data_IF_141477320449
#
_entry.id   IF_141477320449
#
_cell.length_a   1.000
_cell.length_b   1.000
_cell.length_c   1.000
_cell.angle_alpha   90.00
_cell.angle_beta   90.00
_cell.angle_gamma   90.00
#
_symmetry.space_group_name_H-M   'P 1'
#
loop_
_entity.id
_entity.type
_entity.pdbx_description
1 polymer ?
#
# COMPACT_ATOMS: atom_id res chain seq x y z
N UNK A 1 -26.31 -11.32 15.07
CA UNK A 1 -24.75 -11.83 14.78
C UNK A 1 -24.75 -11.65 13.16
N UNK A 2 -24.19 -10.71 12.65
CA UNK A 2 -23.86 -10.02 11.12
C UNK A 2 -23.03 -11.03 10.43
N UNK A 3 -23.49 -11.93 9.83
CA UNK A 3 -23.08 -12.86 8.67
C UNK A 3 -22.56 -12.68 7.76
N UNK A 4 -21.85 -13.36 6.72
CA UNK A 4 -20.27 -13.04 6.12
C UNK A 4 -21.52 -12.64 4.37
N UNK A 5 -22.36 -13.71 4.29
CA UNK A 5 -23.70 -12.95 2.95
C UNK A 5 -24.53 -11.17 3.47
N UNK A 6 -24.41 -11.38 4.87
CA UNK A 6 -24.99 -9.76 5.03
C UNK A 6 -24.26 -9.20 4.67
N UNK A 7 -22.78 -9.26 4.64
CA UNK A 7 -21.56 -8.25 4.62
C UNK A 7 -21.32 -8.04 3.15
N UNK A 8 -21.36 -9.01 2.22
CA UNK A 8 -21.52 -9.10 1.07
C UNK A 8 -22.93 -8.73 0.26
N UNK A 9 -23.67 -8.62 0.82
CA UNK A 9 -25.41 -7.98 0.46
C UNK A 9 -25.17 -6.52 0.77
N UNK A 10 -24.45 -5.88 1.73
CA UNK A 10 -23.93 -4.51 2.27
C UNK A 10 -23.47 -3.86 0.99
N UNK A 11 -21.91 -4.96 0.86
CA UNK A 11 -21.17 -4.48 0.29
C UNK A 11 -21.49 -4.34 -1.42
N UNK A 12 -22.48 -5.07 -1.76
CA UNK A 12 -23.37 -4.91 -3.23
C UNK A 12 -24.22 -3.77 -3.28
N UNK A 13 -24.63 -3.61 -2.07
CA UNK A 13 -25.71 -2.49 -2.08
C UNK A 13 -24.93 -1.05 -2.05
N UNK A 14 -23.75 -0.95 -1.76
CA UNK A 14 -23.00 0.40 -1.13
C UNK A 14 -21.90 0.93 -1.55
N UNK A 15 -21.02 -0.20 -2.13
CA UNK A 15 -20.53 0.38 -3.23
C UNK A 15 -20.04 0.80 -4.84
N UNK A 16 -19.40 1.56 -4.78
CA UNK A 16 -19.79 1.49 -6.53
C UNK A 16 -19.76 0.81 -7.48
N UNK A 17 -20.25 0.95 -8.44
CA UNK A 17 -20.18 -0.05 -10.02
C UNK A 17 -18.51 -0.47 -10.08
N UNK A 18 -18.19 0.26 -10.17
CA UNK A 18 -16.41 -0.04 -10.21
C UNK A 18 -15.34 -0.53 -8.96
N UNK A 19 -15.98 -0.99 -7.57
CA UNK A 19 -15.22 -1.27 -6.70
C UNK A 19 -15.90 -3.02 -6.80
N UNK A 20 -14.17 -3.40 -6.52
CA UNK A 20 -14.13 -5.03 -5.87
C UNK A 20 -15.49 -5.02 -5.07
N UNK A 21 -15.74 -6.22 -5.40
CA UNK A 21 -17.10 -7.01 -4.24
C UNK A 21 -16.27 -7.86 -3.60
N UNK A 22 -16.10 -8.47 -2.54
CA UNK A 22 -15.87 -9.80 -2.05
C UNK A 22 -16.30 -11.24 -2.53
N UNK A 23 -18.20 -10.62 -2.57
CA UNK A 23 -18.83 -11.54 -3.03
C UNK A 23 -19.24 -12.08 -4.20
N UNK A 24 -18.42 -11.51 -4.94
CA UNK A 24 -17.78 -11.63 -7.05
C UNK A 24 -16.29 -11.87 -6.97
N UNK A 25 -15.47 -12.17 -6.00
CA UNK A 25 -14.47 -12.61 -5.92
C UNK A 25 -14.02 -14.00 -7.10
N UNK A 26 -13.02 -14.06 -7.92
CA UNK A 26 -12.78 -14.59 -8.74
C UNK A 26 -12.05 -15.96 -7.57
N UNK A 27 -12.12 -15.46 -6.48
CA UNK A 27 -11.38 -16.67 -5.27
C UNK A 27 -9.89 -17.34 -5.54
N UNK A 28 -9.73 -18.46 -4.48
CA UNK A 28 -8.28 -18.68 -4.45
C UNK A 28 -8.17 -19.98 -5.61
N UNK A 29 -6.63 -20.24 -5.31
CA UNK A 29 -6.25 -21.43 -6.13
C UNK A 29 -6.57 -22.60 -5.60
N UNK A 30 -6.45 -22.81 -4.25
CA UNK A 30 -6.74 -24.21 -3.56
C UNK A 30 -8.22 -23.71 -2.95
N UNK A 31 -9.27 -24.61 -3.53
CA UNK A 31 -10.47 -24.15 -2.60
C UNK A 31 -10.63 -24.57 -1.35
N UNK A 32 -11.42 -23.84 -0.57
CA UNK A 32 -11.58 -23.45 1.16
C UNK A 32 -12.84 -23.32 1.16
N UNK A 33 -13.51 -23.67 2.30
CA UNK A 33 -14.59 -23.28 2.81
C UNK A 33 -15.09 -21.76 3.06
N UNK A 34 -15.99 -21.24 2.98
CA UNK A 34 -16.02 -19.79 3.16
C UNK A 34 -16.47 -19.71 4.56
N UNK A 35 -15.90 -18.54 5.26
CA UNK A 35 -15.76 -18.02 6.62
C UNK A 35 -17.53 -17.36 7.13
N UNK A 36 -18.00 -17.82 7.96
CA UNK A 36 -19.94 -17.75 8.65
C UNK A 36 -19.32 -16.14 8.88
N UNK A 37 -19.10 -15.47 9.15
CA UNK A 37 -18.82 -13.94 9.40
C UNK A 37 -17.99 -13.59 9.06
N UNK A 38 -16.77 -13.59 7.74
CA UNK A 38 -15.60 -12.49 6.96
C UNK A 38 -15.84 -13.16 5.94
N UNK A 39 -15.63 -11.85 5.08
CA UNK A 39 -15.72 -11.69 3.63
C UNK A 39 -14.77 -12.29 3.07
N UNK A 40 -14.21 -12.44 2.07
CA UNK A 40 -13.19 -13.08 1.39
C UNK A 40 -11.43 -12.40 2.01
N UNK A 41 -12.16 -10.76 1.21
CA UNK A 41 -10.90 -10.02 1.52
C UNK A 41 -10.37 -9.96 2.93
N UNK A 42 -11.39 -9.72 4.11
CA UNK A 42 -10.92 -9.61 5.45
C UNK A 42 -10.14 -10.98 5.78
N UNK A 43 -10.70 -11.93 5.75
CA UNK A 43 -9.53 -13.20 5.56
C UNK A 43 -8.30 -13.18 5.25
N UNK A 44 -8.54 -12.68 4.16
CA UNK A 44 -7.10 -12.62 3.28
C UNK A 44 -5.73 -11.25 4.30
N UNK A 45 -6.34 -10.07 4.71
CA UNK A 45 -5.66 -9.60 5.68
C UNK A 45 -5.74 -9.94 6.92
N UNK A 46 -6.15 -10.56 7.19
CA UNK A 46 -6.70 -11.50 8.53
C UNK A 46 -4.47 -12.83 8.39
N UNK A 47 -4.74 -13.27 7.25
CA UNK A 47 -3.86 -13.74 6.74
C UNK A 47 -2.44 -13.06 6.58
N UNK A 48 -2.35 -12.21 5.93
CA UNK A 48 -1.33 -11.40 5.93
C UNK A 48 -0.66 -11.27 7.41
N UNK A 49 -1.49 -10.66 7.99
CA UNK A 49 -0.89 -10.09 9.16
C UNK A 49 -0.30 -10.70 9.93
N UNK A 50 -1.12 -12.14 10.05
CA UNK A 50 -0.14 -13.45 10.83
C UNK A 50 1.05 -13.91 10.35
N UNK A 51 1.59 -13.52 9.44
CA UNK A 51 3.15 -13.90 8.74
C UNK A 51 3.75 -13.94 9.58
N UNK A 52 5.14 -14.52 9.51
CA UNK A 52 6.18 -14.03 9.74
C UNK A 52 7.11 -13.17 8.99
N UNK A 53 6.74 -12.91 7.82
CA UNK A 53 7.08 -11.93 6.60
C UNK A 53 6.67 -10.29 7.49
N UNK A 54 5.57 -10.62 7.68
CA UNK A 54 4.72 -9.41 8.03
C UNK A 54 5.15 -8.91 9.90
N UNK A 55 5.52 -9.85 10.48
CA UNK A 55 6.21 -9.69 12.06
C UNK A 55 7.79 -8.82 11.29
N UNK A 56 8.42 -9.98 11.01
CA UNK A 56 10.14 -8.97 10.28
C UNK A 56 10.25 -7.61 9.58
N UNK A 57 8.48 -7.20 9.35
CA UNK A 57 8.75 -5.55 9.07
C UNK A 57 8.98 -4.75 10.46
N UNK A 58 9.11 -5.00 11.56
CA UNK A 58 9.21 -4.40 12.52
C UNK A 58 10.28 -4.18 13.00
N UNK A 59 11.79 -5.27 12.04
CA UNK A 59 12.90 -4.88 12.35
C UNK A 59 13.37 -4.68 11.18
N UNK A 60 12.76 -4.24 10.15
CA UNK A 60 13.16 -3.88 8.68
C UNK A 60 12.91 -2.24 8.57
N UNK A 61 13.97 -1.46 7.88
CA UNK A 61 14.24 -0.33 7.95
C UNK A 61 13.61 0.30 6.78
N UNK A 62 12.70 1.29 7.03
CA UNK A 62 12.07 2.22 5.74
C UNK A 62 13.24 2.47 5.20
N UNK A 63 14.02 4.21 5.48
CA UNK A 63 15.23 4.65 5.74
C UNK A 63 16.30 4.74 6.33
N UNK A 64 16.26 5.01 7.40
CA UNK A 64 17.27 5.22 8.42
C UNK A 64 17.23 3.54 8.99
N UNK A 65 18.38 3.29 9.80
CA UNK A 65 18.86 1.85 10.42
C UNK A 65 18.14 2.32 11.77
N UNK A 66 17.91 1.24 12.04
CA UNK A 66 16.91 1.16 13.52
C UNK A 66 17.67 1.34 14.72
N UNK A 67 19.14 1.05 14.71
CA UNK A 67 19.59 1.20 15.34
C UNK A 67 20.23 2.82 15.69
N UNK A 68 19.78 3.91 14.92
CA UNK A 68 20.14 5.23 15.35
C UNK A 68 19.60 6.09 15.80
N UNK A 69 18.27 5.33 16.54
CA UNK A 69 17.42 6.13 17.60
C UNK A 69 16.22 5.41 17.30
N UNK A 70 15.15 5.81 18.55
CA UNK A 70 13.75 4.95 18.26
C UNK A 70 12.57 6.26 17.46
N UNK A 71 13.24 6.99 17.18
CA UNK A 71 12.33 7.63 16.16
C UNK A 71 12.13 7.04 14.96
N UNK A 72 12.90 6.67 14.30
CA UNK A 72 12.85 6.38 13.12
C UNK A 72 12.18 5.07 12.69
N UNK A 73 11.23 5.55 11.28
CA UNK A 73 9.92 4.58 10.73
C UNK A 73 10.46 3.16 10.48
N UNK A 74 10.23 1.76 10.59
CA UNK A 74 10.33 0.54 10.45
C UNK A 74 8.91 0.84 9.27
N UNK A 75 9.05 -0.60 8.35
CA UNK A 75 8.24 -1.07 7.32
C UNK A 75 6.83 -1.60 7.92
N UNK A 76 7.37 -1.75 9.17
CA UNK A 76 5.79 -2.16 10.00
C UNK A 76 5.19 -0.77 10.32
N UNK A 77 5.54 0.08 11.04
CA UNK A 77 4.61 1.41 10.74
C UNK A 77 4.40 2.19 9.51
N UNK A 78 5.09 2.23 9.00
CA UNK A 78 4.82 2.60 7.47
C UNK A 78 3.62 1.94 6.83
N UNK A 79 4.02 0.19 6.26
CA UNK A 79 2.64 -0.13 6.55
C UNK A 79 1.44 0.02 6.87
N UNK A 80 1.12 0.30 7.86
CA UNK A 80 0.54 0.77 9.17
C UNK A 80 -0.10 2.13 8.93
N UNK A 81 0.52 2.87 8.17
CA UNK A 81 0.30 4.46 7.85
C UNK A 81 -0.03 4.17 6.71
N UNK A 82 0.24 3.55 5.42
CA UNK A 82 0.05 3.40 4.11
C UNK A 82 -1.36 2.81 4.32
N UNK A 83 -2.05 1.61 5.27
CA UNK A 83 -2.82 1.12 5.47
C UNK A 83 -4.58 1.93 5.83
N UNK A 84 -3.94 3.19 6.81
CA UNK A 84 -5.18 4.20 7.21
C UNK A 84 -5.20 5.02 5.80
N UNK A 85 -4.44 5.52 5.27
CA UNK A 85 -4.54 6.33 3.88
C UNK A 85 -5.70 5.49 3.05
N UNK A 86 -4.94 4.46 2.66
CA UNK A 86 -5.53 3.75 1.80
C UNK A 86 -6.89 3.52 2.09
N UNK A 87 -7.60 3.13 3.28
CA UNK A 87 -9.39 3.31 3.70
C UNK A 87 -9.72 4.31 3.46
N UNK A 88 -9.15 5.36 3.81
CA UNK A 88 -9.71 7.01 3.72
C UNK A 88 -9.94 7.27 2.16
N UNK A 89 -9.23 6.82 1.35
CA UNK A 89 -9.38 7.11 0.12
C UNK A 89 -10.53 6.33 -0.34
N UNK A 90 -10.49 4.56 0.02
CA UNK A 90 -11.10 3.76 -0.67
C UNK A 90 -12.79 3.94 0.16
N UNK A 91 -13.02 4.66 1.15
CA UNK A 91 -14.26 4.86 2.13
C UNK A 91 -14.79 5.92 1.32
N UNK A 92 -14.06 6.73 1.39
CA UNK A 92 -14.55 8.38 0.57
C UNK A 92 -14.86 8.26 -1.06
N UNK A 93 -13.87 7.09 -1.75
CA UNK A 93 -14.55 6.81 -3.15
C UNK A 93 -15.32 5.81 -2.95
N UNK A 94 -16.20 5.23 -2.03
CA UNK A 94 -17.25 3.97 -2.02
C UNK A 94 -16.83 2.47 -2.77
N UNK A 95 -14.87 2.76 -2.60
CA UNK A 95 -14.28 1.52 -3.03
C UNK A 95 -14.35 0.71 -2.14
N UNK A 96 -13.80 -0.55 -2.37
CA UNK A 96 -13.63 -1.78 -1.18
C UNK A 96 -12.46 -1.59 -0.11
N UNK A 97 -13.31 -0.88 0.91
CA UNK A 97 -12.03 -0.47 1.99
C UNK A 97 -11.06 -2.13 2.78
N UNK A 98 -11.82 -2.98 2.59
CA UNK A 98 -11.15 -4.41 3.44
C UNK A 98 -9.86 -4.71 2.24
N UNK A 99 -10.26 -4.56 0.70
CA UNK A 99 -9.31 -4.78 0.11
C UNK A 99 -8.25 -3.75 -0.36
N UNK A 100 -8.60 -2.57 -0.29
CA UNK A 100 -7.57 -1.31 -0.47
C UNK A 100 -6.80 -1.67 0.86
N UNK A 101 -6.88 -2.27 2.38
CA UNK A 101 -6.37 -2.28 3.39
C UNK A 101 -5.75 -3.85 3.61
N UNK A 102 -5.74 -4.94 2.76
CA UNK A 102 -4.93 -6.01 2.48
C UNK A 102 -3.93 -5.78 1.66
N UNK A 103 -4.26 -4.89 0.30
CA UNK A 103 -3.35 -4.61 -0.31
C UNK A 103 -1.92 -3.31 0.64
N UNK A 104 -2.75 -2.97 1.38
CA UNK A 104 -1.73 -1.65 1.75
C UNK A 104 -0.99 -2.26 2.80
N UNK A 105 -0.99 -3.07 3.77
CA UNK A 105 -0.78 -4.01 4.94
C UNK A 105 0.72 -5.11 3.79
N UNK A 106 0.13 -5.48 2.59
CA UNK A 106 0.66 -6.66 2.24
C UNK A 106 2.02 -6.41 1.40
N UNK A 107 1.84 -4.50 0.57
CA UNK A 107 2.88 -4.16 -0.22
C UNK A 107 4.19 -4.36 -0.24
N UNK A 108 4.61 -4.50 0.65
CA UNK A 108 6.06 -4.31 1.33
C UNK A 108 6.92 -5.36 2.20
N UNK A 109 6.02 -6.35 2.19
CA UNK A 109 6.38 -8.15 2.83
C UNK A 109 7.60 -8.36 2.47
N UNK A 110 8.23 -8.17 1.03
CA UNK A 110 8.71 -8.60 -0.05
C UNK A 110 9.99 -7.95 0.19
N UNK A 111 10.18 -6.88 0.94
CA UNK A 111 11.31 -5.92 0.93
C UNK A 111 12.87 -6.73 1.61
N UNK A 112 13.80 -7.37 0.85
CA UNK A 112 15.29 -7.49 1.97
C UNK A 112 15.57 -6.79 3.47
N UNK A 113 16.36 -6.68 3.95
CA UNK A 113 17.21 -6.06 4.93
C UNK A 113 17.44 -4.72 4.51
N UNK A 114 17.86 -3.44 4.81
CA UNK A 114 18.26 -2.45 4.46
C UNK A 114 17.67 -1.61 3.27
N UNK A 115 16.20 -2.09 3.14
CA UNK A 115 15.41 -1.36 2.02
C UNK A 115 16.04 -1.51 0.48
N UNK A 116 15.61 -0.47 -0.54
CA UNK A 116 16.42 -0.56 -1.60
C UNK A 116 17.74 -0.74 -1.69
N UNK A 117 18.83 -0.10 -0.69
CA UNK A 117 19.77 -0.74 -1.18
C UNK A 117 20.32 -2.05 -1.06
N UNK A 118 19.04 -2.95 0.01
CA UNK A 118 19.62 -4.27 0.25
C UNK A 118 19.10 -4.94 -0.93
N UNK A 119 17.75 -4.56 -1.68
CA UNK A 119 17.21 -4.66 -2.69
C UNK A 119 18.36 -4.74 -4.42
N UNK A 120 18.73 -3.42 -4.44
CA UNK A 120 19.78 -3.54 -5.49
C UNK A 120 21.05 -4.51 -5.22
N UNK A 121 21.51 -4.40 -4.02
CA UNK A 121 22.43 -5.35 -3.99
C UNK A 121 22.48 -6.79 -3.84
N UNK A 122 20.94 -7.27 -3.61
CA UNK A 122 20.75 -8.02 -3.99
C UNK A 122 20.34 -9.09 -5.25
N UNK A 123 19.93 -7.95 -6.01
CA UNK A 123 19.93 -8.24 -7.70
C UNK A 123 21.31 -8.50 -8.38
N UNK A 124 22.30 -7.54 -8.06
CA UNK A 124 23.63 -7.46 -8.10
C UNK A 124 24.09 -8.73 -8.35
N UNK A 125 23.93 -9.83 -6.71
CA UNK A 125 24.60 -10.42 -6.59
C UNK A 125 23.68 -11.89 -7.09
N UNK A 126 22.51 -11.59 -7.07
CA UNK A 126 21.44 -12.96 -7.94
C UNK A 126 22.18 -13.02 -9.67
N UNK A 127 22.62 -11.56 -9.96
CA UNK A 127 22.78 -11.58 -11.44
C UNK A 127 24.42 -12.26 -11.49
N UNK A 128 25.11 -11.62 -10.74
CA UNK A 128 26.66 -12.78 -10.58
C UNK A 128 26.66 -14.01 -10.32
N UNK A 129 25.76 -14.69 -9.93
CA UNK A 129 25.57 -15.93 -9.60
C UNK A 129 24.71 -16.84 -10.48
N UNK A 130 24.36 -15.94 -11.34
CA UNK A 130 23.46 -16.20 -12.61
C UNK A 130 22.08 -17.13 -12.45
N UNK A 131 21.17 -16.30 -11.06
CA UNK A 131 19.94 -16.96 -10.21
C UNK A 131 19.00 -15.94 -11.20
N UNK A 132 19.18 -15.06 -11.92
CA UNK A 132 18.28 -14.08 -12.27
C UNK A 132 18.36 -12.78 -11.85
N UNK A 133 17.38 -12.18 -11.97
CA UNK A 133 17.06 -10.62 -10.96
C UNK A 133 16.21 -10.62 -9.66
N UNK A 134 16.54 -9.81 -8.61
CA UNK A 134 15.88 -9.91 -7.31
C UNK A 134 15.00 -8.66 -7.86
N UNK A 135 13.81 -8.83 -7.05
CA UNK A 135 12.59 -7.87 -7.04
C UNK A 135 11.52 -7.84 -6.07
N UNK A 136 11.45 -6.93 -5.33
CA UNK A 136 10.94 -7.16 -3.67
C UNK A 136 9.52 -7.55 -3.88
N UNK A 137 8.58 -7.06 -5.40
CA UNK A 137 7.42 -7.34 -5.62
C UNK A 137 7.01 -8.83 -6.11
N UNK A 138 8.52 -9.53 -6.76
CA UNK A 138 8.32 -10.75 -7.06
C UNK A 138 8.89 -11.50 -5.42
N UNK A 139 9.21 -11.24 -5.11
CA UNK A 139 9.60 -12.03 -3.88
C UNK A 139 8.53 -11.73 -2.56
N UNK A 140 7.38 -11.10 -2.44
CA UNK A 140 6.25 -10.45 -1.87
C UNK A 140 5.68 -11.71 -2.52
N UNK A 141 5.28 -12.04 -3.83
CA UNK A 141 4.23 -12.98 -4.30
C UNK A 141 4.98 -14.29 -3.87
N UNK A 142 5.98 -14.36 -4.16
CA UNK A 142 6.91 -15.73 -3.67
C UNK A 142 6.38 -16.02 -2.10
N UNK A 143 6.46 -15.10 -1.27
CA UNK A 143 6.13 -14.96 0.16
C UNK A 143 4.79 -15.71 0.26
N UNK A 144 4.20 -14.91 -0.33
CA UNK A 144 2.69 -15.09 -0.45
C UNK A 144 1.67 -16.37 -0.72
N UNK A 145 2.42 -16.71 -1.94
CA UNK A 145 1.96 -18.20 -2.60
C UNK A 145 3.11 -19.37 -2.40
N UNK A 146 4.54 -18.95 -1.95
CA UNK A 146 5.27 -20.76 -2.06
C UNK A 146 6.17 -20.28 -0.34
N UNK A 147 6.52 -19.40 0.03
CA UNK A 147 7.79 -19.65 1.78
C UNK A 147 6.66 -19.49 2.33
N UNK A 148 5.50 -18.97 2.80
CA UNK A 148 5.01 -19.23 4.42
C UNK A 148 4.01 -20.84 4.46
N UNK A 149 4.51 -20.99 5.26
CA UNK A 149 4.00 -22.51 5.54
C UNK A 149 2.91 -22.49 6.55
N UNK A 150 1.84 -21.95 6.63
CA UNK A 150 1.03 -22.10 8.25
C UNK A 150 -0.21 -23.19 7.93
N UNK A 151 -0.44 -23.79 6.82
CA UNK A 151 -1.88 -24.45 6.39
C UNK A 151 -1.19 -25.30 5.95
N UNK A 152 -1.34 -26.87 6.64
CA UNK A 152 -1.28 -27.81 6.33
C UNK A 152 -1.29 -28.98 5.17
N UNK A 153 -2.74 -27.83 4.02
CA UNK A 153 -2.88 -28.43 3.06
C UNK A 153 -2.83 -27.46 1.28
N UNK A 154 -1.84 -26.66 1.64
CA UNK A 154 -1.16 -26.02 0.94
C UNK A 154 -0.51 -24.87 1.34
N UNK A 155 0.74 -24.51 0.36
CA UNK A 155 1.70 -23.44 0.27
C UNK A 155 1.52 -22.08 0.43
N UNK A 156 1.82 -21.43 0.76
CA UNK A 156 1.67 -19.88 1.00
C UNK A 156 0.01 -19.65 2.17
N UNK A 157 -0.33 -18.68 1.62
CA UNK A 157 -1.57 -17.78 2.13
C UNK A 157 -2.76 -18.27 1.19
N UNK A 158 -2.80 -18.88 0.07
CA UNK A 158 -3.72 -19.15 -0.17
C UNK A 158 -4.62 -17.94 -1.21
N UNK A 159 -4.14 -16.54 -1.36
CA UNK A 159 -4.87 -15.38 -1.29
C UNK A 159 -5.36 -15.40 -2.24
N UNK A 160 -6.96 -14.60 -1.96
CA UNK A 160 -7.71 -14.26 -3.26
C UNK A 160 -6.81 -13.51 -4.52
N UNK A 161 -7.60 -13.52 -5.63
CA UNK A 161 -7.25 -13.56 -7.21
C UNK A 161 -7.21 -11.76 -7.04
N UNK A 162 -7.95 -11.58 -6.51
CA UNK A 162 -7.82 -9.76 -6.32
C UNK A 162 -6.62 -9.05 -5.44
N UNK A 163 -6.51 -9.56 -4.42
CA UNK A 163 -5.26 -9.65 -3.49
C UNK A 163 -3.73 -9.72 -4.62
N UNK A 164 -4.09 -10.39 -5.26
CA UNK A 164 -2.46 -11.21 -5.79
C UNK A 164 -2.43 -10.04 -7.18
N UNK A 165 -3.55 -10.11 -7.88
CA UNK A 165 -3.53 -8.85 -8.88
C UNK A 165 -2.91 -7.44 -8.24
N UNK A 166 -3.75 -7.09 -7.10
CA UNK A 166 -3.49 -5.58 -7.00
C UNK A 166 -1.74 -5.39 -6.19
N UNK A 167 -1.09 -6.82 -5.68
CA UNK A 167 0.27 -7.00 -5.58
C UNK A 167 1.15 -7.01 -6.78
N UNK A 168 1.06 -6.94 -8.10
CA UNK A 168 1.31 -6.68 -8.88
C UNK A 168 1.59 -5.08 -9.80
N UNK A 169 2.67 -4.46 -8.50
CA UNK A 169 2.53 -3.29 -9.07
C UNK A 169 3.76 -2.43 -9.81
N UNK A 170 5.09 -3.33 -10.15
CA UNK A 170 5.93 -2.88 -10.99
C UNK A 170 5.84 -4.18 -12.26
N UNK A 171 6.24 -3.41 -13.27
CA UNK A 171 6.99 -3.84 -14.21
C UNK A 171 7.27 -5.47 -14.66
N UNK A 172 6.38 -6.32 -14.13
CA UNK A 172 6.49 -7.46 -15.72
C UNK A 172 5.16 -6.95 -16.51
N UNK A 173 5.19 -6.51 -17.55
CA UNK A 173 4.58 -6.90 -19.06
C UNK A 173 4.20 -8.46 -19.06
N UNK A 174 3.12 -9.01 -18.65
CA UNK A 174 2.62 -9.88 -18.93
C UNK A 174 3.11 -11.04 -17.70
N UNK A 175 2.47 -10.34 -16.32
CA UNK A 175 2.80 -11.80 -15.15
C UNK A 175 0.94 -12.43 -15.37
N UNK A 176 1.67 -14.01 -15.37
CA UNK A 176 0.38 -14.88 -15.53
C UNK A 176 0.03 -15.37 -14.18
N UNK A 177 -1.62 -14.57 -13.29
CA UNK A 177 -2.05 -14.79 -12.12
C UNK A 177 -3.21 -15.90 -12.78
N UNK A 178 -3.30 -17.05 -11.96
CA UNK A 178 -3.75 -18.03 -12.64
C UNK A 178 -3.98 -18.43 -14.15
N UNK A 179 -2.98 -17.86 -14.81
CA UNK A 179 -3.06 -18.44 -16.21
C UNK A 179 -3.84 -17.01 -17.51
N UNK A 180 -3.73 -16.14 -16.77
CA UNK A 180 -4.65 -14.38 -16.91
C UNK A 180 -2.94 -13.35 -17.09
N UNK A 181 -3.03 -13.01 -18.01
CA UNK A 181 -2.16 -11.94 -18.06
C UNK A 181 -2.44 -10.81 -17.84
N UNK A 182 -2.42 -10.48 -16.43
CA UNK A 182 -2.24 -9.21 -15.76
C UNK A 182 -1.00 -7.86 -16.03
N UNK A 183 -1.57 -7.42 -17.29
CA UNK A 183 -0.64 -5.87 -17.62
C UNK A 183 -0.10 -5.00 -16.35
N UNK A 184 0.95 -4.65 -16.54
CA UNK A 184 0.94 -3.84 -15.14
C UNK A 184 0.48 -2.43 -15.17
N UNK A 185 -0.14 -1.87 -14.20
CA UNK A 185 -0.97 -0.95 -14.36
C UNK A 185 -2.63 -0.68 -14.41
N UNK A 186 -3.10 -2.32 -15.20
CA UNK A 186 -4.02 -2.85 -15.03
C UNK A 186 -4.69 -3.52 -14.02
N UNK A 187 -4.57 -3.25 -12.60
CA UNK A 187 -5.25 -3.34 -11.39
C UNK A 187 -6.25 -2.56 -10.86
N UNK A 188 -6.91 -3.08 -9.87
CA UNK A 188 -8.35 -2.75 -9.48
C UNK A 188 -8.21 -1.79 -9.08
N UNK A 189 -9.14 -0.34 -8.74
CA UNK A 189 -9.09 0.71 -8.19
C UNK A 189 -8.80 0.84 -6.64
N UNK A 190 -8.73 -0.26 -5.92
CA UNK A 190 -8.12 -0.63 -4.36
C UNK A 190 -6.45 -0.34 -4.70
N UNK A 191 -6.48 -1.57 -5.78
CA UNK A 191 -4.97 -1.45 -6.22
C UNK A 191 -3.81 -0.43 -6.24
N UNK A 192 -5.14 0.38 -6.98
CA UNK A 192 -4.20 2.06 -7.29
C UNK A 192 -4.16 3.05 -6.38
N UNK A 193 -5.45 2.56 -5.40
CA UNK A 193 -5.47 3.57 -4.17
C UNK A 193 -4.10 2.99 -3.12
N UNK A 194 -4.05 2.07 -2.96
CA UNK A 194 -3.07 1.53 -1.93
C UNK A 194 -1.81 1.88 -2.65
N UNK A 195 -1.05 1.20 -3.77
CA UNK A 195 -0.18 2.60 -4.27
C UNK A 195 -0.32 4.07 -4.22
N UNK A 196 -1.32 4.67 -4.25
CA UNK A 196 -1.12 5.89 -4.31
C UNK A 196 -0.49 6.55 -2.61
N UNK A 197 -1.46 5.68 -2.21
CA UNK A 197 -1.33 5.80 -0.92
C UNK A 197 0.13 5.63 -0.08
N UNK A 198 0.80 4.54 -0.74
CA UNK A 198 1.98 4.26 -0.29
C UNK A 198 2.80 5.54 -0.78
N UNK A 199 2.94 5.71 -2.06
CA UNK A 199 3.46 7.25 -2.29
C UNK A 199 3.72 8.37 -1.36
N UNK A 200 2.03 8.60 -1.08
CA UNK A 200 1.50 10.12 -0.10
C UNK A 200 2.74 9.79 1.13
N UNK A 201 2.70 8.55 1.40
CA UNK A 201 2.82 8.02 2.94
C UNK A 201 4.33 8.08 2.87
N UNK A 202 4.98 7.40 1.79
CA UNK A 202 6.28 7.83 1.64
C UNK A 202 6.99 8.85 1.42
N UNK A 203 6.47 9.92 1.06
CA UNK A 203 6.62 11.33 0.83
C UNK A 203 6.26 11.93 1.98
N UNK A 204 5.71 11.84 3.40
CA UNK A 204 5.57 12.46 4.32
C UNK A 204 6.51 11.88 5.37
N UNK A 205 6.78 10.80 5.08
CA UNK A 205 7.99 10.01 6.28
C UNK A 205 9.26 10.15 5.93
N UNK A 206 9.44 10.31 4.48
CA UNK A 206 11.21 10.98 4.36
C UNK A 206 11.09 12.54 4.55
N UNK A 207 9.99 13.35 4.40
CA UNK A 207 10.17 14.92 4.72
C UNK A 207 10.27 14.75 6.38
N UNK A 208 9.13 14.26 7.03
CA UNK A 208 9.91 14.35 8.74
C UNK A 208 11.01 13.32 9.12
N UNK A 209 11.71 12.55 8.73
CA UNK A 209 12.88 12.07 9.12
C UNK A 209 13.89 13.03 8.52
N UNK A 210 13.94 13.58 7.44
CA UNK A 210 14.68 14.35 6.47
C UNK A 210 14.72 15.54 7.72
N UNK A 211 13.62 15.92 8.01
CA UNK A 211 13.87 17.46 8.73
C UNK A 211 14.36 16.82 10.45
N UNK A 212 13.92 15.85 10.54
CA UNK A 212 14.41 15.23 12.04
C UNK A 212 15.88 15.49 12.27
N UNK A 213 16.66 14.37 10.80
CA UNK A 213 18.04 14.07 10.79
C UNK A 213 18.69 15.12 10.34
N UNK A 214 17.96 16.61 10.11
CA UNK A 214 18.52 17.44 9.65
C UNK A 214 18.90 17.40 8.44
N UNK A 215 19.30 16.74 7.70
CA UNK A 215 19.68 16.45 6.09
C UNK A 215 18.51 17.12 5.56
N UNK A 216 17.63 17.27 5.43
CA UNK A 216 16.49 18.41 5.17
C UNK A 216 16.78 19.74 6.16
N UNK A 217 16.38 21.02 5.30
CA UNK A 217 16.26 22.31 6.29
C UNK A 217 14.91 22.79 5.78
N UNK A 218 14.31 23.76 7.09
CA UNK A 218 12.72 24.29 6.57
C UNK A 218 13.49 26.02 5.27
N UNK A 219 14.72 26.54 5.12
CA UNK A 219 15.19 27.18 3.95
C UNK A 219 14.84 26.17 2.82
N UNK A 220 15.39 24.84 2.42
CA UNK A 220 15.00 24.04 1.74
C UNK A 220 13.48 24.10 1.05
N UNK A 221 12.98 23.44 2.11
CA UNK A 221 11.11 23.28 2.01
C UNK A 221 10.82 24.49 1.25
N UNK A 222 11.26 25.59 1.91
CA UNK A 222 10.26 27.56 1.17
C UNK A 222 10.36 27.12 0.15
N UNK A 223 11.52 26.49 -0.67
CA UNK A 223 11.69 26.40 -2.58
C UNK A 223 10.63 25.52 -2.94
N UNK A 224 10.41 24.30 -2.02
CA UNK A 224 8.72 23.77 -2.61
C UNK A 224 7.86 24.68 -2.57
N UNK A 225 7.14 24.62 -3.81
CA UNK A 225 5.37 25.01 -3.87
C UNK A 225 4.79 24.43 -2.77
N UNK A 226 4.79 22.97 -2.85
CA UNK A 226 4.17 22.54 -1.55
C UNK A 226 3.94 22.72 -0.27
N UNK A 227 5.35 23.21 -0.23
CA UNK A 227 5.61 23.73 2.00
C UNK A 227 5.34 25.02 1.59
N UNK A 228 5.07 25.86 0.83
CA UNK A 228 4.28 27.20 0.84
C UNK A 228 3.10 27.19 1.04
N UNK A 229 2.22 26.31 0.48
CA UNK A 229 0.75 26.06 0.20
C UNK A 229 0.42 25.41 1.93
N UNK A 230 0.81 24.78 2.38
CA UNK A 230 1.04 23.93 3.51
C UNK A 230 1.29 24.97 4.88
N UNK A 231 2.22 25.19 4.50
CA UNK A 231 2.96 27.27 5.30
C UNK A 231 1.17 27.87 5.31
N UNK A 232 1.22 28.51 4.52
CA UNK A 232 -0.47 29.14 3.97
C UNK A 232 -1.75 28.51 4.58
N UNK A 233 -1.75 27.25 4.75
CA UNK A 233 -2.61 26.52 5.39
C UNK A 233 -3.04 26.44 6.79
N UNK A 234 -1.43 26.30 7.17
CA UNK A 234 -1.20 26.11 8.92
C UNK A 234 -1.49 27.89 9.63
N UNK A 235 -1.48 28.88 8.44
CA UNK A 235 -1.06 30.26 8.75
C UNK A 235 0.12 30.55 9.80
N UNK A 236 1.18 29.80 9.97
CA UNK A 236 2.59 29.86 10.01
C UNK A 236 3.39 30.06 9.04
N UNK A 237 4.40 31.14 9.84
CA UNK A 237 5.57 31.02 8.13
C UNK A 237 6.53 29.89 8.48
N UNK A 238 7.36 29.41 7.81
CA UNK A 238 8.52 28.30 7.69
C UNK A 238 9.55 29.34 8.57
N UNK A 239 10.05 28.37 9.50
CA UNK A 239 11.37 28.67 10.13
C UNK A 239 12.46 29.00 8.96
N UNK A 240 13.08 30.14 9.05
CA UNK A 240 14.08 31.00 8.86
C UNK A 240 15.47 30.08 8.97
N UNK A 241 15.71 30.23 9.99
CA UNK A 241 16.14 29.44 10.95
C UNK A 241 16.40 28.49 11.83
N UNK A 242 17.06 27.47 12.07
CA UNK A 242 16.75 26.78 13.18
C UNK A 242 15.94 25.10 13.32
N UNK A 243 16.43 24.15 14.04
CA UNK A 243 14.92 23.24 14.07
C UNK A 243 13.73 23.79 14.41
N UNK A 244 12.85 23.89 13.22
CA UNK A 244 11.60 24.56 13.55
C UNK A 244 11.24 23.47 14.59
N UNK A 245 9.98 23.74 15.92
CA UNK A 245 9.64 23.16 17.02
C UNK A 245 8.96 21.78 16.41
N UNK A 246 9.31 20.57 17.37
CA UNK A 246 8.94 18.99 16.99
C UNK A 246 7.08 19.97 16.31
N UNK A 247 6.46 19.94 17.13
CA UNK A 247 5.15 20.13 17.39
C UNK A 247 5.05 21.31 15.56
N UNK A 248 5.24 21.90 15.10
CA UNK A 248 5.65 21.99 13.78
C UNK A 248 6.16 21.59 12.49
N UNK A 249 7.00 20.29 12.86
CA UNK A 249 7.35 19.22 12.04
C UNK A 249 6.33 18.84 11.44
N UNK A 250 5.38 17.99 13.23
CA UNK A 250 4.24 17.23 13.08
C UNK A 250 3.53 17.95 12.19
N UNK A 251 2.99 18.91 12.23
CA UNK A 251 1.71 20.17 11.45
C UNK A 251 2.08 20.16 10.00
N UNK A 252 3.12 20.21 9.82
CA UNK A 252 3.86 20.42 8.35
C UNK A 252 3.38 18.90 7.98
N UNK A 253 4.38 18.04 8.25
CA UNK A 253 3.85 16.40 7.85
C UNK A 253 2.27 16.25 7.36
N UNK A 254 1.74 16.51 8.50
CA UNK A 254 0.13 16.27 8.63
C UNK A 254 -0.44 17.03 7.22
N UNK A 255 0.04 17.98 7.49
CA UNK A 255 -1.13 18.93 6.33
C UNK A 255 -0.33 18.36 5.04
N UNK A 256 0.76 17.98 4.77
CA UNK A 256 1.68 17.53 3.42
C UNK A 256 0.31 16.56 2.98
N UNK A 257 0.53 15.56 3.91
CA UNK A 257 -0.50 13.84 3.75
C UNK A 257 -1.89 15.14 3.22
N UNK A 258 -2.47 15.77 4.34
CA UNK A 258 -4.15 16.68 3.47
C UNK A 258 -3.97 16.79 1.98
N UNK A 259 -3.37 17.44 1.74
CA UNK A 259 -3.34 18.37 0.74
C UNK A 259 -2.82 17.52 -0.69
N UNK A 260 -2.07 16.30 -0.26
CA UNK A 260 -1.92 15.45 -1.24
C UNK A 260 -3.22 14.64 -1.19
N UNK A 261 -3.86 14.21 -0.06
CA UNK A 261 -5.22 13.04 -0.48
C UNK A 261 -6.48 14.24 -1.16
N UNK A 262 -6.28 15.42 -0.50
CA UNK A 262 -7.45 16.14 -1.08
C UNK A 262 -7.05 16.29 -2.46
N UNK A 263 -5.70 15.83 -3.36
CA UNK A 263 -5.63 16.64 -4.63
C UNK A 263 -5.79 15.25 -5.18
N UNK A 264 -5.35 14.29 -4.80
CA UNK A 264 -5.69 12.66 -5.28
C UNK A 264 -7.21 12.40 -5.34
N UNK A 265 -8.20 12.92 -4.37
CA UNK A 265 -9.56 12.56 -4.20
C UNK A 265 -10.60 13.51 -5.11
N UNK A 266 -9.77 14.77 -5.42
CA UNK A 266 -10.61 15.52 -7.05
C UNK A 266 -9.85 15.06 -8.22
N UNK A 267 -8.81 14.37 -8.19
CA UNK A 267 -8.29 14.10 -9.61
C UNK A 267 -9.06 12.84 -10.06
N UNK A 268 -9.07 12.12 -8.95
CA UNK A 268 -9.76 10.48 -9.22
C UNK A 268 -11.28 10.75 -9.59
N UNK A 269 -11.95 11.55 -8.29
CA UNK A 269 -13.24 11.91 -8.82
C UNK A 269 -13.89 12.66 -9.98
N UNK A 270 -13.13 13.37 -10.75
CA UNK A 270 -12.88 13.95 -12.23
C UNK A 270 -12.79 13.22 -13.36
N UNK A 271 -11.70 11.66 -12.95
CA UNK A 271 -11.71 10.86 -13.68
C UNK A 271 -12.55 10.18 -13.63
N UNK A 272 -13.28 9.23 -12.83
CA UNK A 272 -14.71 8.94 -12.70
C UNK A 272 -15.72 8.96 -12.99
N UNK A 273 -15.88 10.15 -13.28
CA UNK A 273 -17.33 11.28 -13.43
C UNK A 273 -16.96 11.01 -15.17
N UNK A 274 -16.00 11.20 -15.94
CA UNK A 274 -15.09 11.55 -16.97
C UNK A 274 -15.35 9.62 -17.97
N UNK A 275 -14.98 8.69 -16.80
CA UNK A 275 -14.79 8.03 -17.78
C UNK A 275 -16.09 6.62 -17.14
N UNK A 276 -16.71 7.21 -16.15
CA UNK A 276 -18.00 6.18 -15.33
C UNK A 276 -18.30 4.77 -15.88
N UNK A 277 -16.90 3.89 -15.03
CA UNK A 277 -17.09 2.62 -15.02
C UNK A 277 -17.88 2.06 -14.12
N UNK A 278 -18.56 1.38 -15.09
CA UNK A 278 -19.69 0.22 -14.74
C UNK A 278 -19.38 -1.35 -14.02
N UNK A 279 -18.08 -1.39 -14.05
CA UNK A 279 -17.44 -2.98 -13.66
C UNK A 279 -15.73 -2.39 -12.90
N UNK A 280 -15.53 -3.13 -12.06
CA UNK A 280 -14.34 -3.11 -12.02
C UNK A 280 -13.12 -3.34 -13.12
N UNK A 281 -13.74 -4.37 -13.88
CA UNK A 281 -12.62 -4.51 -15.41
C UNK A 281 -12.78 -3.36 -16.25
N UNK A 282 -14.11 -2.43 -16.13
CA UNK A 282 -13.95 -1.37 -16.86
C UNK A 282 -13.43 -0.43 -16.18
N UNK A 283 -12.99 -0.55 -15.20
CA UNK A 283 -11.68 0.78 -14.53
C UNK A 283 -10.71 0.31 -14.78
N UNK A 284 -10.69 -0.87 -14.62
CA UNK A 284 -8.68 -1.68 -15.01
C UNK A 284 -8.32 -0.87 -16.24
N UNK A 285 -9.31 -0.60 -17.45
CA UNK A 285 -9.29 0.01 -18.65
C UNK A 285 -8.80 1.50 -19.21
N UNK A 286 -9.27 2.06 -17.86
CA UNK A 286 -9.44 3.59 -17.82
C UNK A 286 -8.19 4.45 -16.77
#
# INVERSE_FOLDING_TARGET
MMTREELEAREEATLAPYAEKAGRSRGRIVPEAEHPYRTAFQRDRDRCVHTSAFRALEYKTQVFVNLTGDYYRTRLTHSIEVSLIARTIARTLNANEDLAEVLAIAHDIGHPPFGHQGEYKLDEMMQEYGAGRFDHNDHNLRILEKLEERYANFRGLNLTYEVREGLNKHRRPHLLIDGHEVEAYQISVEGQIADLADDITYNAHDLDDGLHSGLLTWDSLEKLELARTVAERIGVALPQRGSGDEMLRYQVVRQVIDVQVEALMACSSERLDRHNPQSPDAARMC
#
